data_IF_718000917618
#
_entry.id   IF_718000917618
#
_cell.length_a   1.000
_cell.length_b   1.000
_cell.length_c   1.000
_cell.angle_alpha   90.00
_cell.angle_beta   90.00
_cell.angle_gamma   90.00
#
_symmetry.space_group_name_H-M   'P 1'
#
loop_
_entity.id
_entity.type
_entity.pdbx_description
1 polymer ?
#
# COMPACT_ATOMS: atom_id res chain seq x y z
N UNK A 1 1.29 -28.54 5.84
CA UNK A 1 2.36 -28.01 4.59
C UNK A 1 2.09 -29.37 4.06
N UNK A 2 2.48 -29.48 2.57
CA UNK A 2 2.60 -30.40 1.50
C UNK A 2 4.08 -31.03 1.51
N UNK A 3 4.02 -32.31 1.27
CA UNK A 3 5.51 -32.96 1.28
C UNK A 3 6.32 -32.74 0.10
N UNK A 4 5.70 -32.08 -1.07
CA UNK A 4 6.84 -31.72 -1.75
C UNK A 4 5.57 -30.47 -2.83
N UNK A 5 6.67 -29.59 -3.40
CA UNK A 5 6.17 -28.28 -3.86
C UNK A 5 7.15 -28.43 -5.46
N UNK A 6 6.00 -28.07 -6.26
CA UNK A 6 7.21 -28.13 -7.58
C UNK A 6 7.60 -26.47 -7.59
N UNK A 7 8.93 -26.09 -7.58
CA UNK A 7 9.34 -24.88 -8.12
C UNK A 7 10.12 -24.51 -9.47
N UNK A 8 9.53 -25.36 -10.29
CA UNK A 8 9.96 -25.51 -11.65
C UNK A 8 9.97 -23.67 -12.62
N UNK A 9 8.87 -23.27 -12.01
CA UNK A 9 8.57 -21.47 -12.55
C UNK A 9 9.14 -20.67 -11.28
N UNK A 10 9.96 -21.27 -10.13
CA UNK A 10 9.94 -20.13 -9.38
C UNK A 10 10.92 -18.66 -9.64
N UNK A 11 11.42 -18.53 -8.89
CA UNK A 11 11.83 -16.83 -9.42
C UNK A 11 12.76 -16.68 -8.04
N UNK A 12 14.37 -16.61 -7.99
CA UNK A 12 14.81 -16.30 -6.86
C UNK A 12 14.85 -14.58 -6.92
N UNK A 13 14.38 -14.21 -6.00
CA UNK A 13 14.54 -12.70 -5.11
C UNK A 13 13.01 -12.33 -5.75
N UNK A 14 11.93 -13.02 -6.09
CA UNK A 14 10.97 -12.40 -6.63
C UNK A 14 9.89 -10.94 -6.21
N UNK A 15 10.10 -11.15 -4.39
CA UNK A 15 9.71 -10.64 -3.20
C UNK A 15 10.53 -10.08 -2.32
N UNK A 16 12.21 -10.27 -2.91
CA UNK A 16 13.18 -9.57 -2.41
C UNK A 16 13.06 -7.59 -2.82
N UNK A 17 13.37 -7.35 -1.68
CA UNK A 17 13.21 -5.75 -1.73
C UNK A 17 14.17 -5.23 -0.56
N UNK A 18 15.16 -4.94 -1.22
CA UNK A 18 16.68 -3.89 -0.55
C UNK A 18 16.51 -3.39 0.63
N UNK A 19 17.20 -3.33 1.68
CA UNK A 19 16.65 -2.55 2.86
C UNK A 19 16.73 -1.06 2.65
N UNK A 20 17.14 -0.38 1.77
CA UNK A 20 17.42 0.75 1.29
C UNK A 20 16.10 1.36 0.61
N UNK A 21 15.35 0.44 0.11
CA UNK A 21 14.02 0.65 -1.01
C UNK A 21 13.31 0.16 0.00
N UNK A 22 12.95 0.03 1.24
CA UNK A 22 11.62 -0.23 2.39
C UNK A 22 11.04 0.79 2.77
N UNK A 23 9.84 1.25 2.14
CA UNK A 23 9.15 2.05 2.32
C UNK A 23 8.41 1.70 4.23
N UNK A 24 8.43 2.85 4.72
CA UNK A 24 7.88 2.37 6.41
C UNK A 24 6.45 2.65 5.94
N UNK A 25 5.03 2.15 6.67
CA UNK A 25 4.15 2.16 6.43
C UNK A 25 3.62 3.29 7.69
N UNK A 26 2.63 4.20 7.30
CA UNK A 26 2.23 5.07 8.10
C UNK A 26 0.82 4.38 8.82
N UNK A 27 0.93 4.49 10.09
CA UNK A 27 -0.62 3.91 10.46
C UNK A 27 -1.81 4.80 10.53
N UNK A 28 -2.54 4.92 9.94
CA UNK A 28 -3.66 6.13 10.32
C UNK A 28 -4.57 5.66 11.44
N UNK A 29 -5.64 5.88 12.32
CA UNK A 29 -6.23 5.80 13.27
C UNK A 29 -7.44 5.16 12.31
N UNK A 30 -8.13 4.17 12.79
CA UNK A 30 -9.35 2.79 12.72
C UNK A 30 -10.15 3.77 11.79
N UNK A 31 -11.32 5.04 12.30
CA UNK A 31 -11.82 5.81 12.02
C UNK A 31 -11.81 6.55 10.77
N UNK A 32 -10.49 7.17 10.39
CA UNK A 32 -10.31 7.91 9.50
C UNK A 32 -9.57 6.87 8.42
N UNK A 33 -9.00 5.80 8.62
CA UNK A 33 -9.02 4.52 7.69
C UNK A 33 -10.27 4.02 7.04
N UNK A 34 -11.40 3.57 8.04
CA UNK A 34 -12.58 3.76 7.29
C UNK A 34 -13.08 4.55 6.38
N UNK A 35 -13.13 6.09 6.62
CA UNK A 35 -13.64 6.52 5.74
C UNK A 35 -12.63 7.00 4.39
N UNK A 36 -11.85 7.26 4.81
CA UNK A 36 -10.69 7.33 3.56
C UNK A 36 -11.13 5.88 2.78
N UNK A 37 -11.18 4.78 3.57
CA UNK A 37 -11.72 3.31 2.23
C UNK A 37 -13.24 3.85 1.72
N UNK A 38 -14.22 4.19 2.35
CA UNK A 38 -15.05 4.67 1.76
C UNK A 38 -15.47 5.48 0.91
N UNK A 39 -14.57 6.92 0.76
CA UNK A 39 -14.35 7.86 -0.24
C UNK A 39 -13.73 7.11 -0.86
N UNK A 40 -12.86 6.66 -1.18
CA UNK A 40 -11.67 5.88 -2.09
C UNK A 40 -12.50 4.98 -3.35
N UNK A 41 -13.29 4.24 -2.91
CA UNK A 41 -14.59 3.32 -3.24
C UNK A 41 -15.39 4.24 -3.81
N UNK A 42 -16.27 5.15 -3.16
CA UNK A 42 -17.14 5.56 -4.12
C UNK A 42 -16.71 6.54 -5.23
N UNK A 43 -15.59 6.73 -5.40
CA UNK A 43 -14.38 7.15 -6.55
C UNK A 43 -13.79 6.21 -7.46
N UNK A 44 -13.87 5.64 -7.27
CA UNK A 44 -13.52 4.38 -8.20
C UNK A 44 -11.74 4.69 -8.24
N UNK A 45 -11.13 4.83 -6.89
CA UNK A 45 -9.33 5.15 -6.85
C UNK A 45 -9.31 4.36 -5.76
N UNK A 46 -7.87 4.34 -5.79
CA UNK A 46 -7.38 3.67 -4.92
C UNK A 46 -7.18 4.61 -3.11
N UNK A 47 -7.64 4.16 -2.41
CA UNK A 47 -6.82 4.88 -0.55
C UNK A 47 -5.27 5.42 -0.63
N UNK A 48 -4.51 4.70 -1.59
CA UNK A 48 -3.26 5.18 -1.77
C UNK A 48 -3.20 6.83 -2.38
N UNK A 49 -4.42 6.99 -3.67
CA UNK A 49 -4.54 8.21 -4.87
C UNK A 49 -5.03 8.61 -3.65
N UNK A 50 -5.95 8.29 -3.40
CA UNK A 50 -6.79 9.68 -2.42
C UNK A 50 -5.85 10.17 -1.25
N UNK A 51 -5.17 9.81 -0.53
CA UNK A 51 -4.38 10.01 0.52
C UNK A 51 -3.31 10.93 0.10
N UNK A 52 -2.60 10.59 -1.25
CA UNK A 52 -1.70 11.61 -1.71
C UNK A 52 -1.74 12.64 -2.22
N UNK A 53 -2.95 13.04 -3.23
CA UNK A 53 -3.66 13.82 -3.50
C UNK A 53 -4.51 14.93 -2.37
N UNK A 54 -4.61 14.41 -1.42
CA UNK A 54 -5.30 15.38 -0.44
C UNK A 54 -3.70 15.71 0.59
N UNK A 55 -2.71 14.50 0.82
CA UNK A 55 -1.43 15.55 1.46
C UNK A 55 -0.82 16.43 0.64
N UNK A 56 -0.27 15.91 -1.09
CA UNK A 56 0.08 17.08 -1.85
C UNK A 56 -0.64 18.24 -1.17
N UNK A 57 -2.10 18.22 -1.54
CA UNK A 57 -3.46 19.82 -1.77
C UNK A 57 -2.00 20.34 0.17
N UNK A 58 -2.83 19.78 0.74
CA UNK A 58 -2.02 20.25 2.50
C UNK A 58 -0.39 20.66 2.50
N UNK A 59 0.28 19.70 1.90
CA UNK A 59 1.85 20.14 2.08
C UNK A 59 1.96 21.50 0.83
N UNK A 60 1.23 21.75 0.03
CA UNK A 60 1.27 23.28 -0.63
C UNK A 60 0.07 24.20 0.12
N UNK A 61 0.14 24.37 1.00
CA UNK A 61 -0.37 25.15 1.96
C UNK A 61 0.26 25.51 3.65
N UNK A 62 1.14 24.38 3.16
CA UNK A 62 2.27 24.75 4.51
C UNK A 62 3.47 25.67 4.14
#
# INVERSE_FOLDING_TARGET
>A
MKEEYDFSGAEKGKFYIPESEIEIPVYLKVDVKSELTRIATSKKQSVSELVNAILEKELGLL
#
